data_IF_340836479080
#
_entry.id   IF_340836479080
#
_cell.length_a   1.000
_cell.length_b   1.000
_cell.length_c   1.000
_cell.angle_alpha   90.00
_cell.angle_beta   90.00
_cell.angle_gamma   90.00
#
_symmetry.space_group_name_H-M   'P 1'
#
loop_
_entity.id
_entity.type
_entity.pdbx_description
1 polymer ?
#
# COMPACT_ATOMS: atom_id res chain seq x y z
N UNK A 1 -2.05 3.50 10.75
CA UNK A 1 -3.16 3.82 10.94
C UNK A 1 -3.77 3.53 12.36
N UNK A 2 -3.27 1.89 12.56
CA UNK A 2 -4.50 1.59 13.96
C UNK A 2 -3.99 2.45 15.03
N UNK A 3 -2.82 2.96 15.24
CA UNK A 3 -2.48 3.70 16.77
C UNK A 3 -3.16 5.18 17.07
N UNK A 4 -3.73 5.35 16.14
CA UNK A 4 -4.67 7.06 15.97
C UNK A 4 -5.58 6.54 16.05
N UNK A 5 -6.43 5.00 15.88
CA UNK A 5 -7.10 4.43 15.85
C UNK A 5 -7.61 3.93 17.50
N UNK A 6 -6.67 3.19 18.27
CA UNK A 6 -6.87 3.13 19.42
C UNK A 6 -6.56 4.54 20.21
N UNK A 7 -5.40 5.54 20.24
CA UNK A 7 -5.76 6.47 20.61
C UNK A 7 -7.29 7.11 21.10
N UNK A 8 -7.64 7.50 19.57
CA UNK A 8 -9.53 8.30 19.56
C UNK A 8 -10.43 6.67 20.48
N UNK A 9 -10.59 5.22 20.45
CA UNK A 9 -11.15 4.56 21.43
C UNK A 9 -10.61 4.55 22.44
N UNK A 10 -9.66 5.06 23.15
CA UNK A 10 -9.12 5.67 24.04
C UNK A 10 -9.39 6.62 24.87
N UNK A 11 -9.50 8.08 23.82
CA UNK A 11 -10.04 8.92 24.36
C UNK A 11 -11.67 9.35 24.29
N UNK A 12 -12.86 8.91 23.64
CA UNK A 12 -13.77 8.32 23.70
C UNK A 12 -14.56 7.15 24.32
N UNK A 13 -13.60 6.59 25.23
CA UNK A 13 -14.26 5.40 26.20
C UNK A 13 -15.14 6.02 27.19
N UNK A 14 -16.31 5.50 27.27
CA UNK A 14 -17.23 5.64 28.02
C UNK A 14 -18.23 6.71 27.46
N UNK A 15 -17.92 7.98 26.47
CA UNK A 15 -18.61 8.76 25.89
C UNK A 15 -19.90 8.06 25.23
N UNK A 16 -21.19 8.51 25.50
CA UNK A 16 -21.98 8.51 24.76
C UNK A 16 -22.02 9.15 23.30
N UNK A 17 -22.08 8.26 22.12
CA UNK A 17 -22.44 9.04 20.99
C UNK A 17 -24.06 9.92 20.35
N UNK A 18 -24.02 10.40 19.68
CA UNK A 18 -25.29 10.81 18.97
C UNK A 18 -26.52 9.64 18.64
N UNK A 19 -25.85 8.98 18.39
CA UNK A 19 -27.34 7.63 18.67
C UNK A 19 -27.40 6.95 20.17
N UNK A 20 -26.99 7.58 21.04
CA UNK A 20 -27.26 7.39 22.18
C UNK A 20 -26.58 5.89 22.87
N UNK A 21 -25.27 5.43 22.53
CA UNK A 21 -24.66 4.41 21.95
C UNK A 21 -22.88 4.49 22.36
N UNK A 22 -21.72 3.84 23.12
CA UNK A 22 -20.77 3.68 23.30
C UNK A 22 -20.37 3.29 21.99
N UNK A 23 -18.86 3.69 22.09
CA UNK A 23 -18.23 3.73 20.78
C UNK A 23 -17.60 2.16 20.95
N UNK A 24 -18.11 1.19 22.25
CA UNK A 24 -17.56 -0.51 22.62
C UNK A 24 -18.79 -0.69 22.26
N UNK A 25 -18.76 -1.83 21.19
CA UNK A 25 -19.86 -2.72 20.93
C UNK A 25 -20.08 -3.52 19.69
N UNK A 26 -21.08 -4.39 19.11
CA UNK A 26 -21.36 -5.18 18.11
C UNK A 26 -21.49 -3.71 16.87
N UNK A 27 -21.00 -3.89 15.71
CA UNK A 27 -20.37 -3.21 14.65
C UNK A 27 -19.81 -1.73 15.15
N UNK A 28 -18.96 -1.58 15.95
CA UNK A 28 -18.51 -0.72 16.16
C UNK A 28 -16.85 -0.85 16.63
N UNK A 29 -16.35 0.18 16.59
CA UNK A 29 -14.68 0.27 16.90
C UNK A 29 -14.13 -0.24 17.70
N UNK A 30 -13.96 -1.59 17.71
CA UNK A 30 -13.52 -2.32 18.58
C UNK A 30 -12.09 -2.63 18.55
N UNK A 31 -10.89 -3.14 19.21
CA UNK A 31 -9.69 -3.81 18.73
C UNK A 31 -9.77 -4.64 17.54
N UNK A 32 -10.31 -5.65 17.61
CA UNK A 32 -10.56 -6.75 16.60
C UNK A 32 -10.34 -6.37 15.56
N UNK A 33 -11.56 -5.02 15.10
CA UNK A 33 -12.24 -4.57 13.70
C UNK A 33 -10.99 -3.41 13.54
N UNK A 34 -10.22 -2.74 14.63
CA UNK A 34 -8.62 -1.78 14.08
C UNK A 34 -7.69 -2.84 13.43
N UNK A 35 -7.71 -4.11 14.43
CA UNK A 35 -6.83 -5.18 13.63
C UNK A 35 -7.13 -5.75 12.05
N UNK A 36 -8.22 -6.12 11.98
CA UNK A 36 -9.03 -6.11 10.72
C UNK A 36 -8.58 -4.86 9.46
N UNK A 37 -8.56 -3.86 10.11
CA UNK A 37 -8.42 -2.57 9.30
C UNK A 37 -7.54 -2.56 8.88
N UNK A 38 -6.21 -2.57 9.88
CA UNK A 38 -4.60 -2.62 9.49
C UNK A 38 -4.40 -3.78 8.53
N UNK A 39 -4.62 -4.83 8.48
CA UNK A 39 -4.49 -6.40 8.33
C UNK A 39 -5.20 -5.68 6.46
N UNK A 40 -6.16 -5.70 6.55
CA UNK A 40 -6.61 -5.38 5.06
C UNK A 40 -6.13 -4.20 4.29
N UNK A 41 -5.81 -3.06 4.66
CA UNK A 41 -4.97 -2.10 3.83
C UNK A 41 -3.63 -2.36 3.88
N UNK A 42 -3.07 -2.90 4.30
CA UNK A 42 -1.74 -3.62 4.37
C UNK A 42 -1.87 -4.52 3.37
N UNK A 43 -2.84 -5.62 3.30
CA UNK A 43 -2.42 -6.03 2.27
C UNK A 43 -2.82 -5.76 0.59
N UNK A 44 -3.63 -4.65 0.79
CA UNK A 44 -4.33 -4.00 -0.68
C UNK A 44 -3.13 -3.30 -1.13
N UNK A 45 -2.21 -2.75 -0.16
CA UNK A 45 -0.94 -1.75 -0.24
C UNK A 45 -0.31 -2.69 -0.56
N UNK A 46 0.02 -3.59 -0.50
CA UNK A 46 0.86 -5.08 -0.87
C UNK A 46 0.58 -5.38 -2.17
N UNK A 47 -0.66 -5.67 -2.46
CA UNK A 47 -1.19 -6.32 -3.45
C UNK A 47 -1.03 -5.29 -5.05
N UNK A 48 -1.37 -3.94 -4.37
CA UNK A 48 -0.96 -2.77 -5.69
C UNK A 48 0.27 -2.85 -5.68
N UNK A 49 1.85 -2.80 -5.04
CA UNK A 49 2.88 -2.84 -4.73
C UNK A 49 3.05 -4.02 -5.97
N UNK A 50 2.63 -5.07 -5.87
CA UNK A 50 3.10 -5.96 -6.71
C UNK A 50 2.59 -5.40 -7.86
N UNK A 51 1.51 -5.11 -8.20
CA UNK A 51 1.38 -5.34 -9.58
C UNK A 51 1.87 -3.88 -10.37
N UNK A 52 2.12 -2.85 -9.58
CA UNK A 52 3.28 -1.99 -9.71
C UNK A 52 4.46 -2.60 -10.18
N UNK A 53 4.85 -3.05 -9.94
CA UNK A 53 6.55 -3.99 -9.49
C UNK A 53 6.02 -5.05 -10.78
N UNK A 54 5.07 -5.83 -10.97
CA UNK A 54 5.27 -6.81 -12.41
C UNK A 54 5.06 -5.93 -13.97
N UNK A 55 4.15 -4.66 -13.67
CA UNK A 55 3.77 -3.94 -14.85
C UNK A 55 5.06 -3.30 -15.02
N UNK A 56 5.77 -2.50 -13.87
CA UNK A 56 7.19 -2.05 -14.27
C UNK A 56 7.76 -2.77 -15.18
N UNK A 57 8.41 -4.15 -14.62
CA UNK A 57 9.25 -5.34 -15.03
C UNK A 57 8.64 -5.95 -16.70
N UNK A 58 7.45 -6.04 -16.99
CA UNK A 58 6.24 -5.73 -18.10
C UNK A 58 7.34 -4.96 -19.14
N UNK A 59 6.58 -3.22 -18.58
CA UNK A 59 7.40 -2.48 -19.74
C UNK A 59 8.78 -2.28 -19.80
N UNK A 60 9.87 -2.62 -19.29
CA UNK A 60 11.05 -2.02 -18.92
C UNK A 60 11.11 -2.63 -20.09
N UNK A 61 11.45 -4.04 -20.60
CA UNK A 61 12.03 -4.32 -21.88
C UNK A 61 11.80 -3.46 -23.10
N UNK A 62 10.58 -2.91 -22.88
CA UNK A 62 9.81 -2.53 -24.15
C UNK A 62 10.15 -1.14 -24.07
N UNK A 63 10.25 -0.47 -22.83
CA UNK A 63 10.99 1.24 -22.82
C UNK A 63 12.44 0.71 -23.04
N UNK A 64 13.02 0.01 -22.50
CA UNK A 64 14.63 -0.72 -23.57
C UNK A 64 14.65 -0.39 -24.81
N UNK A 65 13.94 -1.61 -25.56
CA UNK A 65 14.03 -1.34 -27.02
C UNK A 65 13.50 -0.40 -27.61
N UNK A 66 12.57 0.81 -27.41
CA UNK A 66 12.26 2.23 -27.42
C UNK A 66 13.58 3.11 -27.17
N UNK A 67 14.36 2.92 -26.76
CA UNK A 67 15.58 3.81 -26.09
C UNK A 67 16.30 4.39 -27.29
N UNK A 68 16.49 5.14 -27.93
CA UNK A 68 17.34 5.77 -28.46
C UNK A 68 18.75 6.52 -27.82
N UNK A 69 19.90 6.87 -28.26
CA UNK A 69 21.07 8.09 -27.86
C UNK A 69 20.25 9.11 -27.50
N UNK A 70 19.46 9.99 -28.12
CA UNK A 70 19.15 10.91 -27.81
C UNK A 70 17.92 11.18 -26.72
N UNK A 71 17.55 9.79 -26.57
CA UNK A 71 16.44 9.56 -25.76
C UNK A 71 16.68 8.78 -25.05
N UNK A 72 17.30 8.37 -24.07
CA UNK A 72 17.76 7.21 -22.99
C UNK A 72 16.12 7.43 -21.82
N UNK A 73 15.96 5.91 -22.32
CA UNK A 73 14.82 5.44 -21.66
C UNK A 73 15.19 3.88 -20.63
N UNK A 74 17.07 4.04 -20.03
CA UNK A 74 17.28 3.01 -19.62
C UNK A 74 16.61 3.10 -17.59
N UNK A 75 15.62 4.11 -17.63
CA UNK A 75 15.37 3.67 -15.44
C UNK A 75 15.10 2.57 -15.22
N UNK A 76 14.36 1.96 -15.95
CA UNK A 76 13.75 0.53 -15.66
C UNK A 76 14.60 -0.61 -15.68
N UNK A 77 15.88 -0.65 -16.83
CA UNK A 77 16.85 -1.67 -16.36
C UNK A 77 17.75 -1.98 -15.25
N UNK A 78 17.83 -3.11 -14.83
CA UNK A 78 18.14 -3.49 -13.59
C UNK A 78 19.91 -3.29 -13.97
N UNK A 79 20.26 -2.83 -12.86
CA UNK A 79 21.93 -2.40 -13.07
C UNK A 79 22.59 -3.53 -12.16
N UNK A 80 24.04 -3.74 -12.99
CA UNK A 80 24.81 -5.21 -12.66
C UNK A 80 24.54 -6.11 -13.47
N UNK A 81 25.35 -7.52 -13.42
CA UNK A 81 25.37 -8.45 -14.25
C UNK A 81 24.22 -8.62 -14.40
N UNK A 82 22.53 -8.30 -14.46
CA UNK A 82 21.51 -8.69 -15.00
C UNK A 82 21.50 -7.78 -15.88
N UNK A 83 21.98 -6.42 -16.21
CA UNK A 83 21.77 -5.35 -16.58
C UNK A 83 21.40 -5.46 -17.97
N UNK A 84 20.74 -5.41 -19.32
CA UNK A 84 19.62 -5.65 -20.48
C UNK A 84 20.71 -4.52 -21.35
N UNK A 85 21.79 -3.74 -20.96
CA UNK A 85 22.48 -2.39 -21.99
C UNK A 85 23.68 -3.56 -22.08
N UNK A 86 23.83 -4.30 -22.22
CA UNK A 86 25.03 -5.44 -22.90
C UNK A 86 24.70 -6.48 -24.04
N UNK A 87 23.05 -6.81 -24.55
CA UNK A 87 22.63 -7.36 -25.48
C UNK A 87 22.26 -5.83 -26.77
#
# INVERSE_FOLDING_TARGET
>A
MGTRLRRLKTQLKGQILSDGKCLSGKNRLTEHEIDNLQSYYGSAIGEITAVFRICGKLSGPFLHKLSTDEYPQHGFCPIGEDSWVWI
#
